data_IF_500453148087
#
_entry.id   IF_500453148087
#
_cell.length_a   1.000
_cell.length_b   1.000
_cell.length_c   1.000
_cell.angle_alpha   90.00
_cell.angle_beta   90.00
_cell.angle_gamma   90.00
#
_symmetry.space_group_name_H-M   'P 1'
#
loop_
_entity.id
_entity.type
_entity.pdbx_description
1 polymer ?
#
# COMPACT_ATOMS: atom_id res chain seq x y z
N UNK A 1 29.37 -3.42 -21.55
CA UNK A 1 28.64 -4.19 -22.62
C UNK A 1 28.15 -5.48 -22.75
N UNK A 2 28.63 -6.18 -21.43
CA UNK A 2 28.24 -7.63 -20.87
C UNK A 2 26.40 -6.89 -20.33
N UNK A 3 26.98 -5.74 -18.99
CA UNK A 3 25.65 -5.60 -18.03
C UNK A 3 24.82 -5.43 -19.61
N UNK A 4 24.50 -4.71 -20.95
CA UNK A 4 23.46 -4.44 -21.82
C UNK A 4 23.15 -5.65 -22.21
N UNK A 5 24.08 -6.80 -22.75
CA UNK A 5 23.98 -7.77 -23.36
C UNK A 5 22.96 -8.43 -22.14
N UNK A 6 23.24 -8.77 -21.01
CA UNK A 6 22.09 -9.47 -19.84
C UNK A 6 21.21 -8.86 -19.85
N UNK A 7 20.69 -7.67 -20.35
CA UNK A 7 19.39 -6.77 -19.99
C UNK A 7 18.35 -7.17 -21.26
N UNK A 8 19.23 -7.04 -22.38
CA UNK A 8 18.63 -7.54 -23.93
C UNK A 8 18.44 -9.51 -23.73
N UNK A 9 19.19 -9.91 -23.10
CA UNK A 9 18.94 -11.25 -23.12
C UNK A 9 17.68 -11.71 -22.06
N UNK A 10 17.43 -10.73 -20.98
CA UNK A 10 16.33 -10.97 -20.32
C UNK A 10 15.12 -9.95 -20.18
N UNK A 11 15.33 -9.18 -21.78
CA UNK A 11 14.00 -9.16 -22.75
C UNK A 11 14.14 -10.24 -23.74
N UNK A 12 14.61 -10.52 -24.24
CA UNK A 12 14.00 -11.63 -24.97
C UNK A 12 13.67 -12.90 -24.13
N UNK A 13 14.12 -13.70 -23.07
CA UNK A 13 13.52 -14.57 -22.44
C UNK A 13 12.15 -14.12 -21.77
N UNK A 14 12.15 -12.52 -21.85
CA UNK A 14 10.64 -12.29 -21.22
C UNK A 14 9.50 -12.30 -22.55
N UNK A 15 10.24 -12.06 -23.54
CA UNK A 15 9.97 -12.22 -25.39
C UNK A 15 8.94 -13.07 -25.33
N UNK A 16 9.73 -14.60 -24.74
CA UNK A 16 8.96 -16.17 -24.89
C UNK A 16 7.69 -16.13 -24.22
N UNK A 17 7.29 -15.72 -23.04
CA UNK A 17 6.28 -15.79 -22.30
C UNK A 17 5.26 -15.73 -23.41
N UNK A 18 4.20 -16.39 -23.25
CA UNK A 18 2.50 -16.52 -24.00
C UNK A 18 1.82 -14.83 -23.54
N UNK A 19 1.28 -14.45 -24.46
CA UNK A 19 0.79 -13.21 -24.65
C UNK A 19 0.13 -12.91 -23.05
N UNK A 20 -0.49 -14.31 -22.69
CA UNK A 20 -1.64 -14.03 -21.52
C UNK A 20 -0.66 -13.58 -20.42
N UNK A 21 0.38 -14.69 -20.18
CA UNK A 21 1.27 -14.47 -18.82
C UNK A 21 1.92 -13.36 -18.91
N UNK A 22 2.39 -12.55 -19.75
CA UNK A 22 2.99 -11.43 -19.67
C UNK A 22 2.18 -10.16 -19.43
N UNK A 23 1.10 -10.18 -19.56
CA UNK A 23 0.21 -9.21 -19.77
C UNK A 23 -0.59 -9.58 -17.99
N UNK A 24 -0.37 -10.78 -17.52
CA UNK A 24 -0.68 -11.01 -16.07
C UNK A 24 -0.01 -10.34 -15.50
N UNK A 25 1.64 -10.46 -15.54
CA UNK A 25 2.91 -10.59 -15.27
C UNK A 25 3.07 -8.73 -14.86
N UNK A 26 2.64 -7.84 -16.09
CA UNK A 26 2.33 -6.74 -16.10
C UNK A 26 1.26 -5.86 -14.76
N UNK A 27 0.25 -6.77 -15.12
CA UNK A 27 -1.25 -6.74 -14.19
C UNK A 27 -0.54 -6.36 -12.64
N UNK A 28 0.45 -7.59 -12.39
CA UNK A 28 0.72 -7.87 -11.25
C UNK A 28 1.96 -7.03 -10.78
N UNK A 29 2.71 -6.26 -11.72
CA UNK A 29 3.52 -5.12 -11.23
C UNK A 29 2.95 -3.88 -11.10
N UNK A 30 1.60 -3.67 -11.83
CA UNK A 30 0.92 -2.38 -11.77
C UNK A 30 0.53 -2.09 -10.39
N UNK A 31 -0.15 -3.22 -9.75
CA UNK A 31 -0.04 -3.34 -8.22
C UNK A 31 0.54 -3.25 -6.84
N UNK A 32 1.62 -2.98 -7.42
CA UNK A 32 2.98 -3.08 -6.76
C UNK A 32 3.14 -1.74 -5.99
N UNK A 33 3.02 -0.87 -4.98
CA UNK A 33 3.66 0.30 -4.91
C UNK A 33 4.76 0.79 -4.87
N UNK A 34 5.05 1.88 -4.76
CA UNK A 34 6.52 2.48 -4.64
C UNK A 34 7.52 1.82 -3.01
N UNK A 35 7.66 0.52 -2.96
CA UNK A 35 7.97 0.07 -1.89
C UNK A 35 9.69 1.36 -1.49
N UNK A 36 10.42 1.76 -2.91
CA UNK A 36 11.77 2.25 -2.05
C UNK A 36 11.22 3.27 -1.58
N UNK A 37 10.24 4.36 -1.83
CA UNK A 37 10.09 5.20 -1.15
C UNK A 37 9.14 4.86 0.20
N UNK A 38 8.43 3.79 0.35
CA UNK A 38 7.98 3.34 1.87
C UNK A 38 8.88 3.30 2.78
N UNK A 39 9.73 2.29 2.06
CA UNK A 39 11.25 1.66 2.99
C UNK A 39 12.00 2.83 3.48
N UNK A 40 12.12 4.45 2.70
CA UNK A 40 12.58 5.35 2.77
C UNK A 40 11.86 6.07 4.19
N UNK A 41 10.42 5.94 4.38
CA UNK A 41 9.64 6.49 5.10
C UNK A 41 9.72 5.79 6.65
N UNK A 42 9.53 4.54 6.22
CA UNK A 42 10.30 3.48 7.50
C UNK A 42 11.26 3.45 8.37
N UNK A 43 12.92 4.07 7.33
CA UNK A 43 13.85 4.14 7.94
C UNK A 43 13.76 5.82 8.57
N UNK A 44 12.99 6.87 8.48
CA UNK A 44 12.65 8.13 8.74
C UNK A 44 12.03 7.91 9.88
N UNK A 45 11.23 6.91 9.94
CA UNK A 45 10.14 7.15 11.02
C UNK A 45 8.97 8.06 10.72
N UNK A 46 8.88 7.96 9.70
CA UNK A 46 7.41 9.39 9.22
C UNK A 46 6.64 7.96 8.53
N UNK A 47 6.49 7.05 8.34
CA UNK A 47 5.60 6.27 7.39
C UNK A 47 4.55 6.58 8.17
N UNK A 48 3.47 6.27 7.17
CA UNK A 48 2.24 6.46 7.42
C UNK A 48 1.38 4.83 7.77
N UNK A 49 0.47 4.84 8.74
CA UNK A 49 -0.27 3.58 8.70
C UNK A 49 -0.75 3.22 6.94
N UNK A 50 -1.18 3.79 6.51
CA UNK A 50 -1.58 3.67 4.74
C UNK A 50 -0.26 3.56 4.12
N UNK A 51 0.95 3.35 4.05
CA UNK A 51 2.24 2.99 3.36
C UNK A 51 2.43 1.45 4.06
N UNK A 52 2.38 1.17 5.47
CA UNK A 52 2.33 -0.01 5.66
C UNK A 52 1.57 -1.12 5.23
N UNK A 53 0.22 -0.57 5.27
CA UNK A 53 -1.04 -1.32 4.10
C UNK A 53 0.16 -1.66 3.00
N UNK A 54 0.30 -0.42 2.05
CA UNK A 54 0.57 -0.84 0.91
C UNK A 54 1.92 -1.21 0.80
N UNK A 55 2.68 -1.28 1.79
CA UNK A 55 4.00 -2.37 1.71
C UNK A 55 3.50 -3.71 2.00
N UNK A 56 2.73 -4.17 3.04
CA UNK A 56 2.47 -5.48 2.74
C UNK A 56 1.28 -5.97 1.26
N UNK A 57 0.69 -5.20 0.65
CA UNK A 57 0.15 -5.78 -0.16
C UNK A 57 1.23 -5.58 -1.42
N UNK A 58 2.16 -4.89 -1.36
CA UNK A 58 3.18 -4.76 -2.10
C UNK A 58 3.65 -6.40 -2.31
N UNK A 59 4.30 -6.66 -1.14
CA UNK A 59 4.60 -7.73 -0.74
C UNK A 59 3.72 -9.05 -1.25
N UNK A 60 2.24 -9.05 -1.14
CA UNK A 60 1.76 -10.33 -1.26
C UNK A 60 1.87 -10.00 -3.15
N UNK A 61 1.62 -9.03 -3.52
CA UNK A 61 2.12 -9.14 -5.12
C UNK A 61 3.41 -9.28 -5.70
N UNK A 62 4.41 -8.97 -5.23
CA UNK A 62 5.99 -9.50 -5.38
C UNK A 62 6.17 -10.88 -5.18
N UNK A 63 5.46 -11.54 -4.43
CA UNK A 63 5.14 -13.13 -3.97
C UNK A 63 4.95 -14.00 -5.24
N UNK A 64 3.70 -12.92 -5.58
CA UNK A 64 2.81 -13.85 -6.85
C UNK A 64 3.14 -13.42 -7.86
N UNK A 65 4.14 -12.49 -8.19
CA UNK A 65 4.79 -11.76 -9.27
C UNK A 65 6.42 -13.18 -9.24
N UNK A 66 6.85 -13.64 -8.18
CA UNK A 66 7.81 -14.61 -7.81
C UNK A 66 7.54 -16.02 -8.52
N UNK A 67 6.23 -16.40 -8.03
CA UNK A 67 5.58 -17.95 -8.03
C UNK A 67 5.02 -17.60 -10.16
N UNK A 68 4.43 -16.88 -10.76
CA UNK A 68 4.76 -16.14 -12.28
C UNK A 68 5.66 -16.76 -12.79
N UNK A 69 7.01 -16.02 -12.37
CA UNK A 69 8.45 -16.22 -13.48
C UNK A 69 8.99 -17.74 -13.23
N UNK A 70 8.38 -18.54 -11.93
CA UNK A 70 8.66 -19.96 -11.45
C UNK A 70 8.32 -20.62 -12.29
N UNK A 71 6.92 -20.39 -12.74
CA UNK A 71 6.07 -21.44 -13.72
C UNK A 71 6.56 -21.31 -14.93
N UNK A 72 7.17 -20.22 -15.39
CA UNK A 72 7.33 -20.16 -17.13
C UNK A 72 9.25 -20.59 -17.05
N UNK A 73 9.84 -19.62 -16.35
CA UNK A 73 11.46 -19.88 -15.83
C UNK A 73 11.76 -21.05 -15.38
N UNK A 74 12.76 -22.07 -15.42
CA UNK A 74 13.31 -22.79 -14.14
C UNK A 74 14.64 -21.92 -13.45
N UNK A 75 14.68 -21.90 -12.61
CA UNK A 75 15.55 -21.21 -11.74
C UNK A 75 16.36 -21.83 -10.63
N UNK A 76 15.57 -23.37 -10.49
CA UNK A 76 16.08 -24.28 -9.35
C UNK A 76 17.20 -24.22 -9.40
N UNK A 77 18.09 -24.41 -10.40
CA UNK A 77 19.73 -24.94 -10.18
C UNK A 77 20.38 -24.01 -10.14
N UNK A 78 19.91 -22.77 -9.56
CA UNK A 78 20.95 -21.63 -9.50
C UNK A 78 21.56 -21.24 -8.12
N UNK A 79 22.45 -21.95 -7.89
CA UNK A 79 22.88 -22.41 -6.26
C UNK A 79 23.67 -20.65 -5.83
N UNK A 80 24.63 -20.32 -6.59
CA UNK A 80 25.08 -19.13 -6.73
C UNK A 80 24.69 -17.87 -7.38
N UNK A 81 24.91 -16.69 -7.43
CA UNK A 81 25.20 -15.44 -8.03
C UNK A 81 26.45 -15.33 -9.24
N UNK A 82 26.40 -15.90 -10.23
CA UNK A 82 27.93 -15.64 -10.70
C UNK A 82 27.93 -14.35 -11.91
N UNK A 83 29.36 -14.06 -12.38
CA UNK A 83 28.71 -13.49 -13.55
C UNK A 83 27.98 -13.66 -14.76
N UNK A 84 27.81 -14.65 -14.83
CA UNK A 84 27.39 -15.83 -16.05
C UNK A 84 26.08 -15.97 -15.65
N UNK A 85 25.14 -15.61 -14.60
CA UNK A 85 24.35 -15.67 -14.30
C UNK A 85 22.97 -14.86 -14.89
N UNK A 86 21.94 -15.29 -15.19
CA UNK A 86 21.29 -14.79 -16.20
C UNK A 86 20.57 -13.49 -15.53
N UNK A 87 19.96 -12.60 -15.85
CA UNK A 87 19.41 -11.36 -14.88
C UNK A 87 18.00 -12.21 -14.49
N UNK A 88 17.20 -12.40 -15.19
CA UNK A 88 15.90 -12.69 -14.58
C UNK A 88 15.99 -13.51 -13.40
N UNK A 89 17.74 -15.06 -13.45
CA UNK A 89 17.36 -15.40 -12.20
C UNK A 89 17.88 -14.87 -11.51
N UNK A 90 18.82 -13.86 -11.22
CA UNK A 90 19.14 -12.82 -10.41
C UNK A 90 18.31 -11.89 -9.91
N UNK A 91 17.09 -11.28 -10.67
CA UNK A 91 16.01 -10.80 -10.36
C UNK A 91 15.35 -11.68 -9.06
N UNK A 92 14.96 -12.74 -9.80
CA UNK A 92 13.73 -13.74 -9.18
C UNK A 92 14.41 -13.87 -7.47
N UNK A 93 15.63 -14.10 -7.28
CA UNK A 93 16.25 -14.91 -6.18
C UNK A 93 15.89 -13.11 -5.25
N UNK A 94 15.50 -12.02 -5.66
CA UNK A 94 15.58 -11.16 -4.64
C UNK A 94 13.97 -11.13 -4.63
N UNK A 95 13.45 -11.55 -5.16
CA UNK A 95 11.36 -11.43 -4.92
C UNK A 95 11.55 -12.43 -3.88
N UNK A 96 10.14 -12.09 -2.65
CA UNK A 96 9.81 -12.85 -1.91
C UNK A 96 9.62 -14.32 -1.97
N UNK A 97 10.37 -15.33 -1.79
CA UNK A 97 10.38 -16.89 -1.81
C UNK A 97 9.48 -16.71 -0.46
N UNK A 98 8.50 -17.73 0.07
CA UNK A 98 7.86 -17.82 1.40
C UNK A 98 8.67 -19.12 1.65
N UNK A 99 9.35 -20.36 0.97
CA UNK A 99 10.21 -21.01 1.18
C UNK A 99 11.03 -20.95 1.96
N UNK A 100 12.46 -19.79 1.50
CA UNK A 100 13.70 -19.52 1.44
C UNK A 100 14.05 -18.27 1.88
N UNK A 101 13.44 -17.01 2.16
CA UNK A 101 13.33 -16.38 3.05
C UNK A 101 12.53 -15.54 4.02
N UNK A 102 13.02 -16.31 5.22
CA UNK A 102 12.41 -15.42 6.66
C UNK A 102 11.55 -14.48 6.60
N UNK A 103 13.08 -13.12 6.33
CA UNK A 103 12.83 -11.87 5.98
C UNK A 103 11.46 -11.48 5.58
N UNK A 104 11.11 -12.21 4.38
CA UNK A 104 9.75 -11.22 3.43
C UNK A 104 8.78 -11.97 4.45
N UNK A 105 9.04 -13.01 4.37
CA UNK A 105 7.81 -13.83 5.15
C UNK A 105 7.16 -13.56 6.97
N UNK A 106 8.26 -12.93 7.75
CA UNK A 106 8.39 -12.07 8.88
C UNK A 106 7.84 -10.55 8.99
N UNK A 107 8.75 -10.23 7.43
CA UNK A 107 7.98 -8.75 7.21
C UNK A 107 6.08 -8.94 7.24
N UNK A 108 5.67 -9.59 5.99
CA UNK A 108 4.57 -9.61 5.84
C UNK A 108 3.61 -10.35 6.98
N UNK A 109 3.91 -11.23 7.95
CA UNK A 109 3.05 -11.90 9.25
C UNK A 109 3.11 -10.66 9.78
N UNK A 110 4.03 -9.73 10.41
CA UNK A 110 4.07 -8.74 11.16
C UNK A 110 2.94 -7.57 10.53
N UNK A 111 2.78 -7.30 9.06
CA UNK A 111 1.98 -6.10 8.92
C UNK A 111 0.79 -6.68 8.53
N UNK A 112 0.61 -7.95 8.52
CA UNK A 112 -1.03 -8.72 8.39
C UNK A 112 -1.37 -8.98 9.93
N UNK A 113 -0.55 -9.40 11.10
CA UNK A 113 -0.92 -9.33 12.61
C UNK A 113 -1.28 -7.99 12.83
N UNK A 114 -0.53 -6.85 12.63
CA UNK A 114 -0.53 -5.77 13.32
C UNK A 114 -1.51 -4.50 12.51
N UNK A 115 -1.55 -4.77 10.97
CA UNK A 115 -2.20 -3.07 10.63
C UNK A 115 -3.61 -3.49 10.05
N UNK A 116 -4.52 -3.07 10.34
CA UNK A 116 -5.99 -3.13 9.78
C UNK A 116 -6.09 -3.09 8.51
N UNK A 117 -7.08 -3.30 7.91
CA UNK A 117 -7.08 -3.32 6.65
C UNK A 117 -7.86 -1.95 5.75
N UNK A 118 -8.16 -1.17 6.06
CA UNK A 118 -8.37 -0.06 6.08
C UNK A 118 -8.09 0.99 7.27
N UNK A 119 -6.81 1.13 7.71
CA UNK A 119 -6.23 2.24 8.42
C UNK A 119 -6.04 3.45 8.11
N UNK A 120 -6.22 4.39 9.06
CA UNK A 120 -6.52 5.66 8.71
C UNK A 120 -5.39 6.56 8.31
N UNK A 121 -5.22 7.53 7.85
CA UNK A 121 -4.56 8.64 7.06
C UNK A 121 -3.46 8.91 8.15
N UNK A 122 -3.96 9.59 9.02
CA UNK A 122 -3.11 9.74 10.04
C UNK A 122 -2.73 8.97 11.28
N UNK A 123 -1.97 9.00 12.37
CA UNK A 123 -1.21 8.24 13.64
C UNK A 123 -2.42 9.03 14.92
N UNK A 124 -2.25 10.33 14.33
CA UNK A 124 -3.66 10.95 15.86
C UNK A 124 -4.75 10.61 15.61
N UNK A 125 -5.62 9.69 14.02
CA UNK A 125 -6.90 9.33 14.20
C UNK A 125 -7.65 8.19 15.05
N UNK A 126 -5.67 7.98 15.52
CA UNK A 126 -6.49 5.76 15.92
C UNK A 126 -6.90 4.98 15.19
N UNK A 127 -7.22 3.80 15.67
CA UNK A 127 -7.50 2.96 14.90
C UNK A 127 -6.84 1.90 13.97
N UNK A 128 -5.62 1.75 14.12
CA UNK A 128 -4.80 1.45 12.80
C UNK A 128 -4.34 -0.02 13.43
N UNK A 129 -4.46 -0.35 14.91
CA UNK A 129 -3.91 -1.76 14.94
C UNK A 129 -5.07 -2.11 15.19
N UNK A 130 -4.77 -3.63 14.44
CA UNK A 130 -5.88 -4.72 14.71
C UNK A 130 -6.25 -5.19 15.93
N UNK A 131 -7.40 -5.55 16.06
CA UNK A 131 -7.73 -5.98 17.27
C UNK A 131 -7.44 -7.74 17.43
N UNK A 132 -6.97 -7.79 18.46
CA UNK A 132 -5.99 -9.27 18.81
C UNK A 132 -4.80 -9.05 18.93
N UNK A 133 -4.19 -7.91 18.25
CA UNK A 133 -2.66 -7.72 18.40
C UNK A 133 -2.01 -7.56 20.01
N UNK A 134 -2.81 -6.26 20.49
CA UNK A 134 -2.16 -5.76 21.85
C UNK A 134 -3.43 -6.38 23.00
N UNK A 135 -3.26 -7.06 23.80
CA UNK A 135 -4.81 -7.01 24.85
C UNK A 135 -5.06 -6.16 25.83
N UNK A 136 -3.78 -5.04 26.43
CA UNK A 136 -4.01 -3.94 26.84
C UNK A 136 -4.82 -2.78 25.80
N UNK A 137 -4.64 -2.78 24.30
CA UNK A 137 -5.26 -2.09 23.64
C UNK A 137 -6.43 -2.35 23.31
N UNK A 138 -6.91 -3.60 23.22
CA UNK A 138 -8.18 -4.07 22.95
C UNK A 138 -8.86 -3.92 24.37
N UNK A 139 -8.18 -3.76 25.78
CA UNK A 139 -9.46 -3.72 26.80
C UNK A 139 -9.52 -1.96 26.88
N UNK A 140 -8.33 -1.39 26.30
CA UNK A 140 -9.06 -0.11 26.56
C UNK A 140 -10.38 0.33 25.14
N UNK A 141 -9.88 -0.17 24.41
CA UNK A 141 -11.05 0.51 23.09
C UNK A 141 -12.43 -0.54 23.14
N UNK A 142 -12.26 -1.39 24.47
CA UNK A 142 -13.44 -2.07 24.87
C UNK A 142 -14.18 -1.53 25.63
N UNK A 143 -13.29 -0.66 26.63
CA UNK A 143 -13.99 0.69 27.11
C UNK A 143 -14.76 1.14 27.20
N UNK A 144 -13.61 1.66 25.95
CA UNK A 144 -14.59 3.18 24.99
C UNK A 144 -15.70 2.61 24.31
N UNK A 145 -15.39 0.68 23.38
CA UNK A 145 -16.91 0.53 22.52
C UNK A 145 -17.93 0.80 23.06
N UNK A 146 -18.05 -0.04 24.59
CA UNK A 146 -19.27 -0.43 25.20
C UNK A 146 -19.92 1.06 26.00
N UNK A 147 -19.43 2.05 26.05
CA UNK A 147 -20.16 3.11 26.37
C UNK A 147 -21.21 3.64 26.26
N UNK A 148 -22.42 3.22 25.05
CA UNK A 148 -23.37 2.90 25.14
C UNK A 148 -24.39 2.30 25.54
N UNK A 149 -23.58 1.14 26.08
CA UNK A 149 -24.56 0.04 26.88
C UNK A 149 -24.48 0.39 28.27
N UNK A 150 -23.36 0.86 28.61
CA UNK A 150 -22.88 1.36 29.78
C UNK A 150 -23.65 3.01 30.50
N UNK A 151 -24.13 3.78 29.27
CA UNK A 151 -24.82 4.80 29.68
C UNK A 151 -26.41 4.35 29.23
N UNK A 152 -26.63 3.51 28.81
CA UNK A 152 -28.09 3.24 28.58
C UNK A 152 -28.66 2.14 30.35
N UNK A 153 -27.24 1.24 30.57
CA UNK A 153 -27.63 0.79 31.68
C UNK A 153 -27.84 1.53 32.66
N UNK A 154 -26.74 2.75 33.16
CA UNK A 154 -27.41 3.68 33.68
C UNK A 154 -28.61 4.15 33.99
N UNK A 155 -28.64 4.84 32.69
CA UNK A 155 -30.33 5.47 32.31
C UNK A 155 -31.47 4.53 32.50
N UNK A 156 -31.40 3.23 32.75
CA UNK A 156 -32.15 2.32 32.93
C UNK A 156 -32.50 2.26 34.62
N UNK A 157 -31.28 2.26 35.10
CA UNK A 157 -31.16 2.25 36.91
C UNK A 157 -31.61 3.67 37.00
N UNK A 158 -31.30 4.81 36.52
CA UNK A 158 -32.02 5.88 37.29
C UNK A 158 -33.68 6.19 36.79
N UNK A 159 -34.09 5.57 35.55
CA UNK A 159 -35.29 5.78 35.41
C UNK A 159 -35.98 4.87 36.73
N UNK A 160 -35.97 3.83 37.31
CA UNK A 160 -36.18 2.99 38.18
C UNK A 160 -36.61 3.33 39.46
N UNK A 161 -35.09 3.95 39.65
CA UNK A 161 -34.68 5.06 41.20
C UNK A 161 -35.33 5.78 41.34
N UNK A 162 -35.72 6.49 40.20
CA UNK A 162 -36.08 7.68 40.59
C UNK A 162 -37.92 8.13 39.97
N UNK A 163 -38.59 6.91 39.26
CA UNK A 163 -39.10 6.90 38.71
C UNK A 163 -39.72 8.04 37.37
N UNK A 164 -38.66 7.94 36.47
CA UNK A 164 -38.66 8.79 35.62
C UNK A 164 -38.46 8.10 33.91
N UNK A 165 -39.54 8.36 33.54
CA UNK A 165 -39.92 7.01 32.80
C UNK A 165 -39.44 7.51 31.29
N UNK A 166 -39.07 8.62 30.90
CA UNK A 166 -38.55 9.47 29.75
C UNK A 166 -37.38 9.99 29.91
N UNK A 167 -36.61 9.56 30.94
CA UNK A 167 -35.56 10.02 31.04
C UNK A 167 -34.41 9.36 30.18
N UNK A 168 -33.73 10.60 28.72
CA UNK A 168 -32.81 10.12 27.92
C UNK A 168 -31.65 10.16 28.50
N UNK A 169 -30.50 9.49 27.73
CA UNK A 169 -29.01 9.75 27.84
C UNK A 169 -28.88 9.94 26.54
N UNK A 170 -27.76 11.30 26.73
CA UNK A 170 -27.71 12.43 25.47
C UNK A 170 -25.89 12.54 25.07
N UNK A 171 -25.39 12.95 24.57
CA UNK A 171 -23.89 13.39 24.53
C UNK A 171 -23.85 14.81 23.48
N UNK A 172 -23.23 15.48 23.81
CA UNK A 172 -23.24 16.77 23.30
C UNK A 172 -21.32 17.40 23.19
N UNK A 173 -20.99 17.39 21.96
CA UNK A 173 -19.37 17.73 22.04
C UNK A 173 -18.59 19.15 23.32
N UNK A 174 -19.72 20.28 23.84
CA UNK A 174 -19.49 21.21 24.50
C UNK A 174 -19.70 20.94 25.35
N UNK A 175 -20.68 20.09 26.23
CA UNK A 175 -21.38 19.35 27.39
C UNK A 175 -21.02 18.11 27.53
N UNK A 176 -20.47 17.32 27.19
CA UNK A 176 -20.49 15.79 28.00
C UNK A 176 -21.60 14.86 27.19
N UNK A 177 -21.75 14.39 28.55
CA UNK A 177 -22.67 13.02 28.37
C UNK A 177 -23.59 14.23 29.46
N UNK A 178 -25.17 13.80 28.97
CA UNK A 178 -26.23 14.31 29.98
C UNK A 178 -27.45 13.50 29.84
N UNK A 179 -28.22 13.37 31.19
CA UNK A 179 -29.66 12.98 30.92
C UNK A 179 -30.33 14.26 30.98
N UNK A 180 -31.28 14.34 29.44
CA UNK A 180 -32.32 14.39 29.28
C UNK A 180 -33.88 14.32 29.66
N UNK A 181 -34.25 15.49 30.20
CA UNK A 181 -36.03 15.33 30.92
C UNK A 181 -36.52 16.61 30.38
N UNK A 182 -38.20 15.75 30.13
CA UNK A 182 -39.03 16.94 29.73
C UNK A 182 -39.25 18.42 31.27
N UNK A 183 -39.62 19.01 30.77
CA UNK A 183 -39.83 20.51 31.10
C UNK A 183 -40.90 20.22 32.62
N UNK A 184 -41.93 19.35 32.69
CA UNK A 184 -42.42 18.91 33.60
C UNK A 184 -42.07 17.58 34.58
N UNK A 185 -41.23 17.34 34.07
CA UNK A 185 -40.23 15.69 34.51
C UNK A 185 -39.05 16.87 35.52
N UNK A 186 -38.55 17.36 35.30
CA UNK A 186 -37.88 17.76 35.31
C UNK A 186 -37.90 18.81 36.88
N UNK A 187 -39.07 18.70 37.20
CA UNK A 187 -39.63 19.24 38.19
C UNK A 187 -39.40 18.39 39.31
N UNK A 188 -39.45 16.88 39.28
CA UNK A 188 -39.03 15.90 40.11
C UNK A 188 -38.10 15.43 40.09
N UNK A 189 -36.72 15.91 39.36
CA UNK A 189 -35.20 15.63 39.14
C UNK A 189 -34.95 15.30 40.82
N UNK A 190 -34.25 14.69 41.14
CA UNK A 190 -33.43 14.38 42.27
C UNK A 190 -32.44 15.64 42.60
N UNK A 191 -31.86 15.54 43.79
CA UNK A 191 -31.43 17.25 44.33
C UNK A 191 -29.74 16.98 43.57
N UNK A 192 -29.59 15.48 43.08
CA UNK A 192 -27.84 14.75 42.97
C UNK A 192 -28.07 15.30 41.23
N UNK A 193 -28.91 15.64 40.57
CA UNK A 193 -29.03 16.04 39.09
C UNK A 193 -28.50 17.28 39.25
N UNK A 194 -27.21 17.69 39.20
CA UNK A 194 -27.06 19.14 38.75
C UNK A 194 -27.61 19.35 37.21
N UNK A 195 -28.41 20.54 37.31
CA UNK A 195 -29.15 21.39 36.27
C UNK A 195 -27.68 21.90 35.56
N UNK A 196 -27.96 21.38 33.90
CA UNK A 196 -26.49 21.91 33.45
C UNK A 196 -26.82 23.09 32.16
N UNK A 197 -28.08 23.03 31.29
CA UNK A 197 -28.95 23.68 30.14
C UNK A 197 -30.22 23.43 30.05
N UNK A 198 -30.88 24.42 29.98
CA UNK A 198 -32.41 24.82 30.11
C UNK A 198 -32.55 24.96 28.63
N UNK A 199 -33.60 23.89 27.75
CA UNK A 199 -34.08 23.99 26.37
C UNK A 199 -35.89 24.29 26.33
N UNK A 200 -36.21 24.72 25.54
CA UNK A 200 -37.54 25.09 25.78
C UNK A 200 -38.47 24.33 26.11
N UNK A 201 -38.21 22.85 25.69
CA UNK A 201 -39.12 22.01 26.03
C UNK A 201 -39.11 20.88 27.01
N UNK A 202 -37.13 21.15 27.50
CA UNK A 202 -36.11 20.15 28.13
C UNK A 202 -35.64 20.65 29.01
N UNK A 203 -34.88 19.79 30.28
CA UNK A 203 -33.75 20.18 30.91
C UNK A 203 -32.75 18.89 30.97
N UNK A 204 -31.46 19.66 30.94
CA UNK A 204 -30.44 18.35 30.72
C UNK A 204 -29.39 18.75 31.96
N UNK A 205 -29.30 17.48 32.46
CA UNK A 205 -28.62 17.13 33.95
C UNK A 205 -27.37 16.39 33.73
N UNK A 206 -26.46 16.35 34.55
CA UNK A 206 -25.60 15.91 34.85
C UNK A 206 -25.51 15.34 36.36
N UNK A 207 -25.25 13.94 36.30
CA UNK A 207 -25.30 13.29 37.85
C UNK A 207 -24.05 12.81 37.92
N UNK A 208 -23.38 12.78 38.98
CA UNK A 208 -21.90 12.29 39.41
C UNK A 208 -21.83 10.75 39.35
N UNK A 209 -22.18 9.99 38.77
CA UNK A 209 -22.39 8.43 38.35
C UNK A 209 -21.84 8.78 36.90
N UNK A 210 -22.60 9.71 35.98
CA UNK A 210 -22.68 10.01 34.60
C UNK A 210 -21.00 10.85 34.09
N UNK A 211 -20.78 11.91 35.20
CA UNK A 211 -19.54 12.54 34.85
C UNK A 211 -18.47 11.38 35.58
N UNK A 212 -18.50 9.98 36.55
CA UNK A 212 -17.41 9.61 36.33
C UNK A 212 -17.17 8.42 35.48
N UNK A 213 -18.57 7.65 34.30
CA UNK A 213 -18.18 7.58 33.14
C UNK A 213 -17.57 8.21 32.62
N UNK A 214 -17.90 9.37 32.52
CA UNK A 214 -17.23 10.71 31.13
C UNK A 214 -15.59 10.45 31.37
N UNK A 215 -15.32 10.47 32.90
CA UNK A 215 -14.37 10.46 32.94
C UNK A 215 -13.25 9.43 32.58
N UNK A 216 -14.06 8.00 32.86
CA UNK A 216 -13.08 6.87 32.66
C UNK A 216 -13.27 6.91 31.24
N UNK A 217 -14.24 7.50 30.42
CA UNK A 217 -14.43 6.81 28.76
C UNK A 217 -13.20 8.19 28.30
N UNK A 218 -12.94 9.05 28.52
CA UNK A 218 -12.31 9.51 28.22
C UNK A 218 -10.62 9.59 28.50
N UNK A 219 -10.73 9.39 29.43
CA UNK A 219 -9.37 8.43 30.07
C UNK A 219 -9.07 7.53 29.03
N UNK A 220 -9.74 6.28 29.25
CA UNK A 220 -9.74 4.83 28.35
C UNK A 220 -9.29 5.44 26.96
N UNK A 221 -9.95 6.98 25.74
CA UNK A 221 -9.43 7.25 24.86
C UNK A 221 -8.20 7.31 24.50
N UNK A 222 -7.84 8.46 25.96
CA UNK A 222 -6.71 8.69 25.70
C UNK A 222 -5.30 7.66 25.74
N UNK A 223 -5.62 6.96 26.81
CA UNK A 223 -4.83 5.32 27.03
C UNK A 223 -4.67 4.85 25.37
N UNK A 224 -5.43 4.23 24.88
CA UNK A 224 -5.72 3.57 23.83
C UNK A 224 -5.10 4.16 22.58
N UNK A 225 -5.25 5.45 22.10
CA UNK A 225 -4.49 6.27 21.61
C UNK A 225 -2.63 6.55 21.82
N UNK A 226 -2.51 6.91 22.83
CA UNK A 226 -1.17 6.36 23.73
C UNK A 226 -0.18 5.63 23.25
N UNK A 227 -1.51 4.57 24.00
CA UNK A 227 -0.87 2.96 23.24
C UNK A 227 -0.50 2.33 21.95
N UNK A 228 -1.59 2.96 21.56
CA UNK A 228 -1.53 2.23 19.78
C UNK A 228 -0.05 3.26 19.21
N UNK A 229 0.12 4.72 19.56
CA UNK A 229 0.99 5.61 18.77
C UNK A 229 2.54 4.82 19.32
N UNK A 230 2.25 4.41 20.63
CA UNK A 230 3.67 3.51 20.61
C UNK A 230 4.26 2.37 20.35
N UNK A 231 2.76 1.03 20.41
CA UNK A 231 3.02 -0.05 19.20
C UNK A 231 3.30 0.41 17.82
N UNK A 232 2.48 1.25 17.33
CA UNK A 232 3.01 1.87 16.35
C UNK A 232 4.60 2.25 16.00
N UNK A 233 5.45 2.80 16.61
CA UNK A 233 6.55 3.27 16.60
C UNK A 233 7.02 2.22 16.85
N UNK A 234 7.43 1.17 18.03
CA UNK A 234 7.72 -0.33 18.11
C UNK A 234 7.51 -0.95 16.49
N UNK A 235 6.54 -1.23 15.74
CA UNK A 235 6.41 -1.64 14.41
C UNK A 235 7.63 -0.80 13.73
N UNK A 236 7.46 0.52 13.52
CA UNK A 236 8.36 0.61 12.90
C UNK A 236 10.24 0.65 12.87
N UNK A 237 10.09 0.10 14.14
CA UNK A 237 10.97 0.40 14.86
C UNK A 237 11.80 -1.71 14.46
N UNK A 238 11.02 -2.45 15.12
CA UNK A 238 11.01 -3.84 14.07
C UNK A 238 11.33 -3.60 12.29
N UNK A 239 10.63 -3.02 12.00
CA UNK A 239 10.80 -2.77 10.01
C UNK A 239 12.31 -2.21 9.71
N UNK A 240 12.86 -1.73 10.08
CA UNK A 240 13.94 -0.65 10.44
C UNK A 240 15.03 -1.98 10.15
N UNK A 241 14.86 -2.47 10.91
CA UNK A 241 16.24 -4.32 10.37
C UNK A 241 16.20 -4.64 9.63
N UNK A 242 15.16 -4.83 8.61
CA UNK A 242 14.89 -4.85 7.84
C UNK A 242 15.01 -4.53 6.36
N UNK A 243 15.04 -3.39 6.32
CA UNK A 243 14.71 -1.94 5.34
C UNK A 243 15.76 -2.61 4.37
N UNK A 244 16.79 -3.75 4.41
CA UNK A 244 17.91 -3.43 3.11
C UNK A 244 17.22 -5.14 2.27
N UNK A 245 16.55 -5.63 2.97
CA UNK A 245 15.91 -6.58 2.09
C UNK A 245 14.55 -6.07 1.67
N UNK A 246 13.92 -4.85 1.76
CA UNK A 246 12.91 -4.14 1.06
C UNK A 246 13.81 -3.20 0.13
N UNK A 247 14.50 -2.54 0.05
CA UNK A 247 15.47 -1.91 -1.22
C UNK A 247 15.50 -2.89 -1.70
N UNK A 248 16.39 -4.13 -1.54
CA UNK A 248 16.61 -5.35 -3.10
C UNK A 248 15.81 -5.45 -3.21
N UNK A 249 14.78 -5.78 -3.03
CA UNK A 249 12.83 -6.37 -3.45
C UNK A 249 12.78 -4.68 -4.34
N UNK A 250 12.46 -3.71 -4.24
CA UNK A 250 12.08 -2.34 -4.54
C UNK A 250 13.44 -2.16 -5.83
N UNK A 251 14.53 -2.67 -5.75
CA UNK A 251 15.38 -2.36 -7.09
C UNK A 251 15.30 -3.92 -8.29
N UNK A 252 15.05 -4.96 -7.48
CA UNK A 252 14.44 -5.94 -8.20
C UNK A 252 13.47 -5.56 -8.96
N UNK A 253 12.05 -5.70 -8.53
CA UNK A 253 11.03 -5.24 -9.16
C UNK A 253 11.02 -4.17 -9.99
N UNK A 254 11.91 -3.33 -9.39
CA UNK A 254 12.23 -1.62 -10.62
C UNK A 254 12.40 -2.40 -11.77
N UNK A 255 13.73 -2.90 -11.99
CA UNK A 255 14.39 -3.81 -12.95
C UNK A 255 13.50 -4.25 -14.24
N UNK A 256 12.77 -5.20 -13.53
CA UNK A 256 11.70 -6.15 -14.10
C UNK A 256 10.62 -5.12 -15.02
N UNK A 257 10.23 -4.25 -14.10
CA UNK A 257 8.87 -3.33 -14.38
C UNK A 257 9.49 -2.84 -15.79
N UNK A 258 11.11 -2.38 -15.57
CA UNK A 258 11.63 -1.62 -16.93
C UNK A 258 11.57 -2.89 -18.24
N UNK A 259 12.23 -3.79 -17.82
CA UNK A 259 12.27 -4.98 -18.66
C UNK A 259 11.14 -5.25 -19.38
N UNK A 260 9.88 -5.33 -18.71
CA UNK A 260 8.77 -5.71 -19.05
C UNK A 260 8.11 -4.46 -19.96
N UNK A 261 8.21 -3.31 -19.20
CA UNK A 261 7.81 -2.20 -20.36
C UNK A 261 8.74 -2.21 -22.23
N UNK A 262 10.18 -2.61 -22.14
CA UNK A 262 10.92 -2.62 -23.44
C UNK A 262 10.28 -3.51 -24.06
N UNK A 263 10.04 -4.77 -23.76
CA UNK A 263 8.99 -5.80 -23.89
C UNK A 263 8.11 -5.55 -24.75
N UNK A 264 6.82 -4.84 -23.74
CA UNK A 264 5.38 -4.25 -24.34
C UNK A 264 5.98 -3.14 -25.57
N UNK A 265 6.99 -2.29 -25.48
CA UNK A 265 7.00 -1.78 -26.91
C UNK A 265 7.58 -2.40 -28.12
N UNK A 266 8.26 -3.27 -27.96
CA UNK A 266 9.03 -4.65 -29.06
C UNK A 266 7.46 -4.92 -29.53
N UNK A 267 6.47 -5.54 -28.59
CA UNK A 267 5.68 -6.45 -28.77
C UNK A 267 4.57 -5.49 -29.68
N UNK A 268 4.17 -4.18 -29.09
CA UNK A 268 3.82 -3.28 -30.11
C UNK A 268 3.82 -3.06 -31.15
N UNK A 269 5.18 -2.45 -31.72
CA UNK A 269 5.78 -1.93 -32.69
C UNK A 269 5.91 -3.36 -33.63
N UNK A 270 6.02 -4.70 -33.57
CA UNK A 270 5.87 -5.86 -34.35
C UNK A 270 4.81 -6.27 -34.78
N UNK A 271 3.60 -5.83 -34.27
CA UNK A 271 2.36 -6.07 -34.30
C UNK A 271 2.15 -4.52 -35.75
N UNK A 272 2.60 -3.74 -35.53
CA UNK A 272 2.04 -2.85 -36.76
C UNK A 272 2.61 -3.19 -37.98
N UNK A 273 1.88 -3.03 -39.15
CA UNK A 273 1.73 -3.63 -40.33
C UNK A 273 2.85 -2.41 -41.14
N UNK A 274 3.72 -1.49 -40.66
CA UNK A 274 4.20 -0.47 -41.45
C UNK A 274 5.41 -0.25 -40.28
N UNK A 275 5.66 -0.97 -39.71
CA UNK A 275 7.30 -0.59 -38.36
C UNK A 275 7.63 -2.27 -39.08
N UNK A 276 9.12 -1.89 -39.45
CA UNK A 276 9.84 -3.42 -39.45
C UNK A 276 10.51 -3.51 -38.08
N UNK A 277 10.63 -4.35 -38.07
CA UNK A 277 10.83 -5.49 -35.95
C UNK A 277 12.28 -4.59 -36.07
N UNK A 278 12.07 -4.05 -34.85
CA UNK A 278 12.96 -3.90 -33.58
C UNK A 278 13.96 -5.23 -33.17
N UNK A 279 15.02 -4.53 -33.81
CA UNK A 279 16.63 -5.82 -33.67
C UNK A 279 17.40 -5.55 -32.79
N UNK A 280 17.83 -6.82 -32.01
CA UNK A 280 18.68 -6.39 -30.78
C UNK A 280 20.25 -5.51 -31.59
N UNK A 281 21.25 -4.95 -30.56
CA UNK A 281 22.07 -4.16 -31.46
C UNK A 281 23.06 -5.19 -30.80
N UNK A 282 24.68 -5.48 -32.43
CA UNK A 282 25.49 -6.37 -31.68
C UNK A 282 26.60 -4.90 -31.22
N UNK A 283 27.07 -5.75 -30.57
CA UNK A 283 28.42 -4.75 -29.97
C UNK A 283 29.71 -5.40 -30.19
N UNK A 284 30.58 -4.80 -30.56
CA UNK A 284 31.74 -5.28 -31.20
C UNK A 284 32.89 -4.96 -29.97
N UNK A 285 33.26 -5.68 -29.39
CA UNK A 285 34.00 -6.06 -28.18
C UNK A 285 35.65 -6.20 -28.68
N UNK A 286 36.05 -6.58 -29.71
CA UNK A 286 36.99 -6.99 -29.78
C UNK A 286 38.36 -5.66 -30.83
N UNK A 287 37.44 -4.95 -31.40
CA UNK A 287 38.24 -3.64 -32.21
C UNK A 287 38.74 -2.50 -31.18
N UNK A 288 39.61 -1.72 -31.46
CA UNK A 288 40.14 -0.70 -30.52
C UNK A 288 39.56 0.42 -31.09
N UNK A 289 38.70 0.61 -32.18
CA UNK A 289 37.52 1.81 -33.17
C UNK A 289 36.65 1.55 -32.73
N UNK A 290 36.10 2.64 -32.23
CA UNK A 290 34.89 2.98 -32.01
C UNK A 290 33.95 2.77 -33.42
N UNK A 291 33.09 2.04 -34.19
CA UNK A 291 32.51 1.91 -35.45
C UNK A 291 31.10 2.00 -34.79
N UNK A 292 30.23 2.60 -35.70
CA UNK A 292 28.95 2.50 -35.78
C UNK A 292 28.28 2.25 -37.07
N UNK A 293 27.60 0.90 -36.90
CA UNK A 293 27.29 0.49 -38.56
C UNK A 293 25.53 0.59 -37.86
N UNK A 294 24.65 1.05 -38.70
CA UNK A 294 23.39 1.29 -38.37
C UNK A 294 22.48 1.01 -40.17
N UNK A 295 22.22 -0.07 -40.17
CA UNK A 295 21.58 -0.54 -41.43
C UNK A 295 20.00 -0.47 -41.40
N UNK A 296 19.48 0.45 -42.08
CA UNK A 296 17.96 0.96 -42.59
C UNK A 296 17.59 1.76 -40.97
N UNK A 297 18.23 2.23 -40.54
CA UNK A 297 17.74 3.19 -39.15
C UNK A 297 16.75 3.99 -39.54
N UNK A 298 16.18 4.38 -38.45
CA UNK A 298 14.56 4.53 -38.62
C UNK A 298 14.34 5.57 -36.84
N UNK A 299 13.59 6.83 -37.44
CA UNK A 299 13.61 7.47 -35.64
C UNK A 299 12.06 7.29 -35.69
N UNK A 300 12.35 6.93 -34.37
CA UNK A 300 11.12 6.81 -33.47
C UNK A 300 10.06 7.76 -33.10
N UNK A 301 10.37 8.82 -33.16
CA UNK A 301 9.73 10.08 -32.72
C UNK A 301 8.88 10.55 -33.88
N UNK A 302 10.02 10.82 -34.83
CA UNK A 302 9.50 11.26 -36.08
C UNK A 302 8.20 10.52 -36.98
N UNK A 303 8.49 9.04 -37.02
CA UNK A 303 7.57 7.76 -37.24
C UNK A 303 6.11 8.17 -36.39
N UNK A 304 6.30 8.07 -35.37
CA UNK A 304 5.51 8.26 -34.42
C UNK A 304 4.20 9.58 -34.66
N UNK A 305 5.21 10.88 -34.87
CA UNK A 305 4.58 12.18 -35.36
C UNK A 305 3.92 12.03 -36.67
N UNK A 306 4.36 11.20 -37.73
CA UNK A 306 4.01 11.45 -39.02
C UNK A 306 2.27 10.10 -39.00
N UNK A 307 2.99 8.84 -38.13
CA UNK A 307 1.27 8.08 -37.82
C UNK A 307 0.41 9.11 -37.20
N UNK A 308 0.20 9.78 -36.01
CA UNK A 308 -0.42 10.81 -35.83
C UNK A 308 -0.97 11.78 -36.58
N UNK A 309 -0.01 12.70 -37.87
CA UNK A 309 -0.76 13.19 -38.62
C UNK A 309 -1.44 12.83 -39.47
N UNK A 310 -1.50 11.30 -39.86
CA UNK A 310 -2.14 10.51 -40.80
C UNK A 310 -3.04 10.24 -40.42
N UNK A 311 -3.52 9.84 -39.20
CA UNK A 311 -4.87 10.04 -38.15
C UNK A 311 -5.46 11.55 -38.44
N UNK A 312 -4.74 12.66 -38.56
CA UNK A 312 -5.92 13.68 -38.68
C UNK A 312 -6.09 14.33 -40.03
N UNK A 313 -5.24 14.00 -41.03
CA UNK A 313 -5.57 14.44 -42.22
C UNK A 313 -5.73 13.58 -43.43
N UNK A 314 -6.57 13.73 -44.36
CA UNK A 314 -6.92 13.15 -45.64
C UNK A 314 -5.84 12.92 -46.30
N UNK A 315 -4.61 13.32 -46.16
CA UNK A 315 -3.78 13.29 -47.33
C UNK A 315 -2.57 12.34 -46.80
N UNK A 316 -2.15 11.83 -47.90
CA UNK A 316 -0.97 10.88 -47.72
C UNK A 316 0.22 11.32 -47.66
N UNK A 317 0.34 11.10 -46.51
CA UNK A 317 1.48 11.75 -45.59
C UNK A 317 2.70 10.65 -46.14
N UNK A 318 4.85 11.22 -47.40
CA UNK A 318 5.00 10.39 -47.52
C UNK A 318 5.43 9.36 -45.89
N UNK A 319 5.92 7.98 -46.23
CA UNK A 319 6.08 7.12 -45.51
C UNK A 319 7.54 7.51 -45.08
N UNK A 320 7.64 7.12 -43.90
CA UNK A 320 9.04 7.33 -43.35
C UNK A 320 10.38 6.86 -44.22
N UNK A 321 11.55 7.09 -44.87
CA UNK A 321 12.92 6.55 -45.19
C UNK A 321 13.58 6.70 -44.08
N UNK A 322 13.74 4.91 -44.38
CA UNK A 322 15.10 4.33 -43.55
C UNK A 322 16.50 5.22 -44.52
N UNK A 323 17.36 5.15 -43.63
CA UNK A 323 18.77 5.36 -43.82
C UNK A 323 19.72 4.42 -43.21
N UNK A 324 20.60 4.21 -43.89
CA UNK A 324 21.63 3.34 -43.19
C UNK A 324 23.40 4.64 -43.03
N UNK A 325 24.18 4.42 -41.97
CA UNK A 325 24.81 5.49 -41.16
C UNK A 325 26.27 4.08 -40.87
N UNK A 326 27.25 4.55 -41.61
CA UNK A 326 28.13 3.80 -41.14
C UNK A 326 29.63 4.94 -40.49
N UNK A 327 30.31 4.76 -39.56
CA UNK A 327 31.09 5.44 -38.54
C UNK A 327 32.21 4.97 -38.28
#
# INVERSE_FOLDING_TARGET
>A
VTLINRRLDAVEQLMTLPIAAFELLKQTLSEISDIERIGGRIGLGSAKPTDLLKLRLSLAQALALSKQLQQHFDFTNITTLSADTPLLAMLSKQLPDLALTDSFANIYALLEQAIVDEPPAHIRDGGMIKKGYDPQLDEWQNLHGNIEQTLEALAVQERQKNNLPMLKVGFNKVSGFYFELSALQAKNAPEYFTRRQTLKNAERFITPALKTIEESYLSAQGQALTLEKRIYENLLHQLKSQLGDVQRLAKAIGYLDVLANWVSLTRLQNRSHHSKNWCRPLFNTTDDSASLNIQGGRHIVVEAGQQRQAHHQTASLDPFVANDCVM
#
